data_IF_917766047419
#
_entry.id   IF_917766047419
#
_cell.length_a   1.000
_cell.length_b   1.000
_cell.length_c   1.000
_cell.angle_alpha   90.00
_cell.angle_beta   90.00
_cell.angle_gamma   90.00
#
_symmetry.space_group_name_H-M   'P 1'
#
loop_
_entity.id
_entity.type
_entity.pdbx_description
1 polymer ?
#
# COMPACT_ATOMS: atom_id res chain seq x y z
N UNK A 1 -4.90 12.96 4.32
CA UNK A 1 -4.48 11.39 4.72
C UNK A 1 -3.28 11.14 4.20
N UNK A 2 -3.75 11.18 2.64
CA UNK A 2 -3.00 10.53 1.45
C UNK A 2 -1.17 11.35 1.24
N UNK A 3 -1.48 13.26 1.66
CA UNK A 3 -0.55 13.83 1.25
C UNK A 3 0.06 13.26 2.33
N UNK A 4 0.05 13.33 3.43
CA UNK A 4 0.85 12.84 4.84
C UNK A 4 1.29 11.57 4.80
N UNK A 5 0.80 10.61 4.17
CA UNK A 5 1.21 10.00 3.86
C UNK A 5 2.67 9.76 2.80
N UNK A 6 2.26 10.28 1.44
CA UNK A 6 3.17 10.80 0.51
C UNK A 6 4.56 11.29 1.36
N UNK A 7 4.27 12.51 2.11
CA UNK A 7 5.40 13.30 2.86
C UNK A 7 6.45 12.26 3.75
N UNK A 8 5.44 10.80 4.41
CA UNK A 8 6.06 10.13 5.52
C UNK A 8 6.97 9.41 4.46
N UNK A 9 6.52 9.07 3.26
CA UNK A 9 7.05 7.73 2.08
C UNK A 9 8.39 8.46 1.70
N UNK A 10 8.56 9.63 1.02
CA UNK A 10 9.18 10.18 0.16
C UNK A 10 10.23 11.18 1.28
N UNK A 11 11.85 10.43 1.02
CA UNK A 11 12.98 10.73 1.72
C UNK A 11 14.22 10.78 0.30
N UNK A 12 15.35 11.12 0.82
CA UNK A 12 16.97 11.01 0.04
C UNK A 12 17.39 9.28 -0.02
N UNK A 13 16.26 8.77 0.70
CA UNK A 13 16.96 7.05 1.28
C UNK A 13 15.53 5.98 0.89
N UNK A 14 14.50 6.58 -0.04
CA UNK A 14 13.36 5.89 -0.59
C UNK A 14 13.14 4.45 -1.21
N UNK A 15 14.43 4.11 -1.98
CA UNK A 15 14.70 3.10 -2.31
C UNK A 15 14.91 1.88 -1.29
N UNK A 16 15.89 2.63 -0.68
CA UNK A 16 16.22 1.41 0.61
C UNK A 16 15.18 1.44 1.42
N UNK A 17 14.45 2.63 1.82
CA UNK A 17 12.84 2.37 2.73
C UNK A 17 12.06 1.75 2.09
N UNK A 18 11.61 1.37 0.73
CA UNK A 18 11.26 0.26 0.34
C UNK A 18 11.66 -1.01 0.09
N UNK A 19 13.32 -1.00 0.51
CA UNK A 19 13.18 -2.41 -0.15
C UNK A 19 13.29 -3.21 1.35
N UNK A 20 13.32 -2.10 2.54
CA UNK A 20 13.29 -2.86 3.80
C UNK A 20 12.03 -2.76 4.27
N UNK A 21 11.36 -2.44 4.19
CA UNK A 21 9.73 -2.14 3.93
C UNK A 21 8.98 -3.46 3.45
N UNK A 22 9.71 -4.38 2.58
CA UNK A 22 9.46 -5.82 2.06
C UNK A 22 9.29 -6.70 2.48
N UNK A 23 7.52 -6.53 2.94
CA UNK A 23 7.13 -8.40 4.01
C UNK A 23 7.42 -9.16 3.50
N UNK A 24 7.83 -10.13 4.58
CA UNK A 24 9.02 -11.51 4.30
C UNK A 24 9.72 -11.40 3.74
N UNK A 25 10.81 -10.25 3.51
CA UNK A 25 12.21 -10.38 3.29
C UNK A 25 13.10 -10.65 4.17
N UNK A 26 13.72 -11.19 3.69
CA UNK A 26 14.79 -12.13 4.68
C UNK A 26 13.83 -13.62 5.23
N UNK A 27 12.84 -13.72 4.80
CA UNK A 27 11.72 -14.98 5.52
C UNK A 27 13.18 -16.43 5.05
N UNK A 28 13.11 -17.39 6.32
CA UNK A 28 13.70 -18.76 5.66
C UNK A 28 12.59 -19.40 5.75
N UNK A 29 12.67 -20.61 4.71
CA UNK A 29 11.64 -21.59 4.61
C UNK A 29 12.42 -22.66 4.42
N UNK A 30 11.83 -23.54 5.05
CA UNK A 30 12.63 -25.14 5.33
C UNK A 30 11.83 -25.74 3.77
N UNK A 31 12.83 -26.26 2.67
CA UNK A 31 13.08 -27.34 2.01
C UNK A 31 13.72 -28.35 2.13
N UNK A 32 13.68 -29.28 1.25
CA UNK A 32 14.42 -30.41 0.88
C UNK A 32 15.64 -30.73 1.14
N UNK A 33 16.44 -29.43 0.73
CA UNK A 33 18.12 -29.45 1.36
C UNK A 33 18.12 -28.56 2.51
N UNK A 34 16.90 -28.87 3.40
CA UNK A 34 17.32 -28.06 4.79
C UNK A 34 16.82 -26.43 4.38
N UNK A 35 17.19 -25.82 5.89
CA UNK A 35 16.52 -24.11 5.88
C UNK A 35 17.54 -23.16 4.57
N UNK A 36 16.71 -22.80 3.85
CA UNK A 36 17.06 -21.59 3.01
C UNK A 36 16.29 -20.47 2.79
N UNK A 37 16.71 -19.58 2.68
CA UNK A 37 16.77 -17.90 2.69
C UNK A 37 15.82 -17.68 1.44
N UNK A 38 14.41 -17.54 1.27
CA UNK A 38 13.29 -17.34 0.19
C UNK A 38 14.07 -16.21 -0.44
N UNK A 39 13.99 -16.51 -1.96
CA UNK A 39 14.72 -15.08 -3.08
C UNK A 39 13.14 -15.29 -3.59
N UNK A 40 12.37 -14.45 -3.52
CA UNK A 40 11.29 -13.58 -4.41
C UNK A 40 11.42 -13.08 -5.80
N UNK A 41 11.48 -13.48 -6.89
CA UNK A 41 11.64 -12.40 -7.84
C UNK A 41 10.79 -12.48 -9.35
N UNK A 42 9.44 -13.51 -8.75
CA UNK A 42 8.10 -12.89 -9.74
C UNK A 42 7.39 -11.72 -9.55
N UNK A 43 7.34 -10.88 -9.61
CA UNK A 43 6.85 -8.97 -9.50
C UNK A 43 5.75 -9.27 -10.54
N UNK A 44 5.87 -10.06 -11.31
CA UNK A 44 4.81 -9.92 -12.62
C UNK A 44 3.86 -10.60 -12.41
N UNK A 45 4.39 -11.40 -11.98
CA UNK A 45 3.02 -12.30 -11.04
C UNK A 45 1.75 -11.46 -10.13
N UNK A 46 2.96 -11.30 -9.21
CA UNK A 46 2.32 -10.67 -8.21
C UNK A 46 3.32 -10.00 -7.04
N UNK A 47 3.42 -8.45 -6.98
CA UNK A 47 3.96 -7.81 -5.89
C UNK A 47 4.13 -8.00 -4.90
N UNK A 48 4.88 -7.95 -3.78
CA UNK A 48 4.99 -8.22 -2.46
C UNK A 48 4.33 -6.70 -1.19
N UNK A 49 3.48 -7.26 -0.69
CA UNK A 49 3.24 -6.18 0.70
C UNK A 49 4.21 -5.08 1.11
N UNK A 50 4.09 -4.14 0.94
CA UNK A 50 5.08 -3.10 1.84
C UNK A 50 4.42 -2.54 3.37
N UNK A 51 5.48 -2.74 4.37
CA UNK A 51 4.73 -2.11 5.71
C UNK A 51 4.44 -0.52 5.74
N UNK A 52 5.02 0.12 4.94
CA UNK A 52 4.53 1.23 4.98
C UNK A 52 3.06 1.43 4.49
N UNK A 53 2.61 0.74 3.54
CA UNK A 53 0.97 0.53 3.37
C UNK A 53 0.39 0.14 3.69
N UNK A 54 0.57 -1.01 4.47
CA UNK A 54 -0.10 -1.87 5.28
C UNK A 54 -0.53 -1.18 6.76
N UNK A 55 0.52 -0.75 7.10
CA UNK A 55 0.80 0.24 8.43
C UNK A 55 -0.25 1.56 8.29
N UNK A 56 -0.13 2.43 7.04
CA UNK A 56 -1.10 2.94 6.79
C UNK A 56 -2.51 2.51 7.20
N UNK A 57 -2.41 1.65 5.78
CA UNK A 57 -4.41 0.97 5.99
C UNK A 57 -4.94 0.42 7.38
N UNK A 58 -3.94 0.14 8.34
CA UNK A 58 -3.91 -0.40 9.84
C UNK A 58 -4.29 0.91 10.65
N UNK A 59 -3.59 1.51 10.54
CA UNK A 59 -3.36 2.79 11.36
C UNK A 59 -4.68 4.06 10.89
N UNK A 60 -4.80 4.10 9.87
CA UNK A 60 -5.29 5.85 9.15
C UNK A 60 -6.36 5.45 8.67
N UNK A 61 -6.75 3.98 8.26
CA UNK A 61 -7.56 3.88 7.19
C UNK A 61 -8.88 3.03 7.77
N UNK A 62 -8.57 2.11 8.44
CA UNK A 62 -9.47 0.95 8.95
C UNK A 62 -9.80 1.53 10.46
N UNK A 63 -9.82 2.77 10.93
CA UNK A 63 -10.19 3.19 12.13
C UNK A 63 -11.50 3.74 11.67
N UNK A 64 -11.60 4.01 10.08
CA UNK A 64 -12.60 4.71 9.95
C UNK A 64 -13.34 4.44 8.74
N UNK A 65 -12.95 3.11 8.20
CA UNK A 65 -13.58 2.32 7.36
C UNK A 65 -15.29 2.05 7.31
N UNK A 66 -15.96 2.55 6.21
CA UNK A 66 -17.04 2.11 6.30
C UNK A 66 -17.55 2.16 4.64
N UNK A 67 -18.67 1.79 4.06
CA UNK A 67 -19.10 1.19 2.59
C UNK A 67 -19.15 2.15 2.13
N UNK A 68 -18.25 2.55 1.41
CA UNK A 68 -18.06 3.38 0.12
C UNK A 68 -19.46 3.75 -0.81
N UNK A 69 -20.45 2.77 -0.59
CA UNK A 69 -21.73 3.11 -1.79
C UNK A 69 -22.74 4.12 -1.46
N UNK A 70 -22.48 4.96 0.20
CA UNK A 70 -23.07 5.60 0.86
C UNK A 70 -23.01 7.22 1.18
N UNK A 71 -23.39 8.37 0.86
CA UNK A 71 -23.06 9.66 1.67
C UNK A 71 -23.83 9.96 2.75
N UNK A 72 -24.84 8.68 2.75
CA UNK A 72 -25.63 9.79 4.31
C UNK A 72 -25.10 9.26 5.51
N UNK A 73 -24.10 8.73 5.57
CA UNK A 73 -23.29 8.82 7.09
C UNK A 73 -21.94 9.55 6.64
N UNK A 74 -21.46 9.92 7.83
CA UNK A 74 -20.20 10.50 7.83
C UNK A 74 -19.21 10.05 7.06
N UNK A 75 -19.21 8.66 8.16
CA UNK A 75 -17.63 7.54 7.53
C UNK A 75 -17.90 7.49 5.88
N UNK A 76 -18.96 6.73 5.38
CA UNK A 76 -19.22 6.46 4.34
C UNK A 76 -19.13 7.52 3.31
N UNK A 77 -19.81 8.85 3.63
CA UNK A 77 -19.19 10.00 2.71
C UNK A 77 -17.62 10.23 2.60
N UNK A 78 -16.67 10.05 3.80
CA UNK A 78 -15.31 10.34 3.94
C UNK A 78 -14.84 8.96 3.03
N UNK A 79 -15.24 7.59 2.96
CA UNK A 79 -14.32 6.65 2.18
C UNK A 79 -15.23 6.70 0.70
N UNK A 80 -16.37 7.51 0.34
CA UNK A 80 -16.46 7.55 -0.93
C UNK A 80 -15.76 8.85 -1.83
N UNK A 81 -15.15 9.73 -0.74
CA UNK A 81 -14.05 10.92 -1.23
C UNK A 81 -12.89 10.31 -1.07
N UNK A 82 -12.52 9.34 0.04
CA UNK A 82 -10.96 8.78 -0.22
C UNK A 82 -10.73 7.95 -1.69
N UNK A 83 -11.97 7.70 -1.71
CA UNK A 83 -11.71 6.47 -2.82
C UNK A 83 -11.62 7.30 -4.47
N UNK A 84 -12.20 8.17 -4.34
CA UNK A 84 -12.72 9.19 -6.01
C UNK A 84 -11.46 10.53 -5.75
N UNK A 85 -10.86 10.35 -4.53
CA UNK A 85 -9.34 11.06 -4.85
C UNK A 85 -8.11 9.90 -5.01
N UNK A 86 -8.10 8.43 -5.04
CA UNK A 86 -7.54 7.91 -5.49
C UNK A 86 -7.49 7.57 -6.63
N UNK A 87 -8.45 7.32 -7.21
CA UNK A 87 -8.63 7.63 -8.75
C UNK A 87 -8.21 8.68 -9.25
N UNK A 88 -8.67 9.82 -8.72
CA UNK A 88 -7.91 10.81 -9.59
C UNK A 88 -6.57 10.73 -9.56
N UNK A 89 -5.71 10.45 -8.29
CA UNK A 89 -4.45 10.44 -8.70
C UNK A 89 -3.87 9.04 -9.58
N UNK A 90 -4.12 8.24 -9.36
CA UNK A 90 -3.74 7.25 -10.42
C UNK A 90 -4.27 7.32 -12.07
N UNK A 91 -4.99 8.69 -12.38
CA UNK A 91 -5.78 9.15 -13.66
C UNK A 91 -4.50 9.95 -13.79
N UNK A 92 -4.12 10.68 -12.87
CA UNK A 92 -3.37 11.80 -13.37
C UNK A 92 -1.93 10.77 -13.59
N UNK A 93 -1.27 9.88 -12.83
CA UNK A 93 -0.28 9.77 -12.73
C UNK A 93 0.02 8.19 -14.26
N UNK A 94 -1.50 8.09 -14.88
CA UNK A 94 -1.23 6.93 -16.28
C UNK A 94 -1.90 7.91 -17.35
N UNK A 95 -1.63 9.60 -16.71
CA UNK A 95 -2.06 10.72 -18.02
C UNK A 95 -3.48 10.21 -18.91
N UNK A 96 -4.14 9.42 -17.98
CA UNK A 96 -5.51 8.98 -18.46
C UNK A 96 -6.52 10.38 -18.22
N UNK A 97 -6.38 11.20 -19.08
CA UNK A 97 -7.25 12.47 -19.06
C UNK A 97 -8.76 12.54 -19.81
N UNK A 98 -9.51 11.26 -19.75
CA UNK A 98 -10.54 11.27 -20.69
C UNK A 98 -11.71 10.80 -20.19
#
# INVERSE_FOLDING_TARGET
>A
MFEKFQEDIFSDTIVADIASGLVGRGLELMGPFGKKRMIYADYVASGRALWQIENFVLTELLPIYANSHTEASYLGSMMTSLRRKARNIIREQLNANK
#
